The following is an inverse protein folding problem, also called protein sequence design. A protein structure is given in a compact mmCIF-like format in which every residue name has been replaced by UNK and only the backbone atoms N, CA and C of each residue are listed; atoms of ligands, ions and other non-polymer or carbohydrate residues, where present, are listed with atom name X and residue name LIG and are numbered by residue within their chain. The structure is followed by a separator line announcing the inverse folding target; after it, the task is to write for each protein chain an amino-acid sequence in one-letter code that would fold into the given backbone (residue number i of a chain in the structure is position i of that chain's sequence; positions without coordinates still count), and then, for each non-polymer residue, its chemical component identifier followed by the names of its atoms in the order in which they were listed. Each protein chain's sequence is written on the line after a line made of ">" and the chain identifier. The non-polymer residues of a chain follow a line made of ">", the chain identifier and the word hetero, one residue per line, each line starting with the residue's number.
data_IF_926177583169
#
_entry.id   IF_926177583169
#
_cell.length_a   1.000
_cell.length_b   1.000
_cell.length_c   1.000
_cell.angle_alpha   90.00
_cell.angle_beta   90.00
_cell.angle_gamma   90.00
#
_symmetry.space_group_name_H-M   'P 1'
#
loop_
_entity.id
_entity.type
_entity.pdbx_description
1 polymer ?
#
# COMPACT_ATOMS: atom_id res chain seq x y z
N UNK A 1 15.94 10.93 8.50
CA UNK A 1 16.64 9.76 7.05
C UNK A 1 16.24 11.20 6.14
N UNK A 2 17.23 10.82 4.80
CA UNK A 2 17.34 11.54 3.53
C UNK A 2 16.66 10.28 2.48
N UNK A 3 15.15 10.51 2.53
CA UNK A 3 14.45 9.86 1.68
C UNK A 3 13.34 10.38 1.25
N UNK A 4 12.78 10.97 -0.24
CA UNK A 4 11.68 11.60 -0.43
C UNK A 4 10.48 11.01 -0.28
N UNK A 5 9.38 11.18 0.69
CA UNK A 5 8.09 10.63 1.07
C UNK A 5 7.48 10.76 0.00
N UNK A 6 6.60 9.62 -0.64
CA UNK A 6 5.35 9.27 -1.43
C UNK A 6 4.33 10.48 -1.32
N UNK A 7 4.23 11.24 0.20
CA UNK A 7 3.34 11.88 0.71
C UNK A 7 3.31 13.44 -0.48
N UNK A 8 4.90 13.49 0.04
CA UNK A 8 5.33 14.90 -0.71
C UNK A 8 5.44 15.33 -1.86
N UNK A 9 4.75 13.86 -3.16
CA UNK A 9 5.00 13.84 -4.42
C UNK A 9 3.64 14.31 -4.98
N UNK A 10 3.55 14.88 -6.27
CA UNK A 10 2.32 14.65 -6.76
C UNK A 10 2.10 13.80 -7.83
N UNK A 11 0.99 12.78 -7.26
CA UNK A 11 0.50 11.82 -7.96
C UNK A 11 -0.42 11.25 -9.18
N UNK A 12 -1.17 12.70 -9.04
CA UNK A 12 -2.22 12.88 -9.84
C UNK A 12 -1.71 12.20 -11.51
N UNK A 13 -2.86 11.23 -12.07
CA UNK A 13 -2.87 10.53 -13.48
C UNK A 13 -1.05 9.89 -13.22
N UNK A 14 -0.57 9.73 -12.44
CA UNK A 14 0.72 8.55 -12.41
C UNK A 14 0.31 7.15 -12.16
N UNK A 15 1.18 6.53 -12.80
CA UNK A 15 1.13 5.08 -12.79
C UNK A 15 2.07 5.25 -11.64
N UNK A 16 1.63 4.54 -10.22
CA UNK A 16 2.46 4.25 -9.55
C UNK A 16 2.65 2.82 -8.87
N UNK A 17 4.14 2.54 -8.62
CA UNK A 17 4.53 1.06 -7.96
C UNK A 17 4.69 0.91 -6.79
N UNK A 18 3.64 0.49 -5.86
CA UNK A 18 3.96 0.35 -4.41
C UNK A 18 4.39 -1.34 -3.82
N UNK A 19 5.64 -0.90 -3.76
CA UNK A 19 6.26 -2.54 -3.05
C UNK A 19 5.88 -2.53 -1.15
N UNK A 20 4.49 -3.16 -1.31
CA UNK A 20 3.90 -4.09 -0.06
C UNK A 20 4.47 -5.15 0.48
N UNK A 21 4.52 -4.97 2.01
CA UNK A 21 4.58 -6.50 2.37
C UNK A 21 3.23 -7.33 2.67
N UNK A 22 2.30 -7.95 1.57
CA UNK A 22 1.17 -8.52 1.41
C UNK A 22 1.74 -10.38 1.94
N UNK A 23 2.60 -10.54 2.45
CA UNK A 23 3.00 -11.95 2.84
C UNK A 23 2.23 -12.75 4.30
N UNK A 24 1.15 -12.81 4.52
CA UNK A 24 0.24 -13.10 5.02
C UNK A 24 -0.24 -14.76 4.99
N UNK A 25 -0.23 -15.26 6.15
CA UNK A 25 -0.81 -16.64 6.88
C UNK A 25 -2.29 -16.72 5.98
N UNK A 26 -2.04 -17.87 5.45
CA UNK A 26 -3.53 -18.68 4.68
C UNK A 26 -3.21 -19.91 5.14
N UNK A 27 -4.48 -20.32 5.42
CA UNK A 27 -5.33 -21.57 6.10
C UNK A 27 -6.56 -21.97 5.27
N UNK A 28 -6.60 -23.22 4.20
CA UNK A 28 -7.36 -23.63 3.64
C UNK A 28 -8.14 -22.45 2.04
N UNK A 29 -6.85 -21.76 1.58
CA UNK A 29 -7.32 -20.93 0.63
C UNK A 29 -7.42 -19.76 1.34
N UNK A 30 -7.69 -19.52 2.53
CA UNK A 30 -8.49 -17.77 3.12
C UNK A 30 -6.90 -17.58 3.70
N UNK A 31 -7.26 -15.66 4.20
CA UNK A 31 -6.29 -15.67 4.70
C UNK A 31 -6.98 -15.56 6.25
N UNK A 32 -6.13 -15.87 7.29
CA UNK A 32 -6.20 -16.24 8.75
C UNK A 32 -5.88 -15.38 9.44
N UNK A 33 -4.77 -13.85 9.02
CA UNK A 33 -4.84 -12.86 9.82
C UNK A 33 -4.21 -12.03 8.68
N UNK A 34 -5.29 -11.11 8.54
CA UNK A 34 -5.41 -9.80 7.86
C UNK A 34 -4.33 -8.35 8.53
N UNK A 35 -3.78 -8.40 9.41
CA UNK A 35 -3.01 -7.52 10.08
C UNK A 35 -1.76 -6.43 9.26
N UNK A 36 -1.37 -7.34 8.00
CA UNK A 36 -0.48 -6.60 6.92
C UNK A 36 -1.34 -6.15 5.75
N UNK A 37 -2.47 -6.31 5.43
CA UNK A 37 -3.38 -5.85 4.49
C UNK A 37 -3.76 -4.59 5.09
N UNK A 38 -4.40 -4.35 6.39
CA UNK A 38 -4.72 -3.54 7.24
C UNK A 38 -3.60 -2.44 7.31
N UNK A 39 -2.15 -2.98 7.57
CA UNK A 39 -1.43 -2.13 7.41
C UNK A 39 -0.99 -1.59 5.99
N UNK A 40 -1.26 -2.38 4.74
CA UNK A 40 -0.96 -1.52 3.68
C UNK A 40 -1.82 -0.53 3.05
N UNK A 41 -2.82 -0.52 3.81
CA UNK A 41 -4.46 -0.26 3.20
C UNK A 41 -4.60 1.52 3.05
N UNK A 42 -3.88 2.14 4.45
CA UNK A 42 -3.74 3.56 4.33
C UNK A 42 -2.61 4.40 2.94
N UNK A 43 -1.77 3.05 2.55
CA UNK A 43 -0.81 3.59 1.44
C UNK A 43 -1.70 4.01 0.44
N UNK A 44 -2.29 2.84 0.43
CA UNK A 44 -3.21 2.27 -1.10
C UNK A 44 -3.98 3.23 -1.55
N UNK A 45 -4.42 3.88 -0.05
CA UNK A 45 -5.56 4.58 -0.31
C UNK A 45 -5.50 5.95 -0.37
N UNK A 46 -4.23 6.79 -0.14
CA UNK A 46 -3.05 7.69 0.04
C UNK A 46 -3.22 7.90 -1.53
N UNK A 47 -2.04 7.13 -2.25
CA UNK A 47 -2.31 6.99 -3.72
C UNK A 47 -3.39 7.50 -4.61
N UNK A 48 -4.72 6.16 -3.95
CA UNK A 48 -5.59 6.19 -5.15
C UNK A 48 -6.94 7.75 -4.93
N UNK A 49 -6.38 8.19 -3.37
CA UNK A 49 -7.13 9.43 -3.59
C UNK A 49 -6.35 10.85 -3.80
N UNK A 50 -4.96 10.79 -3.60
CA UNK A 50 -4.59 12.11 -4.87
C UNK A 50 -4.17 11.39 -6.26
N UNK A 51 -5.06 10.59 -7.03
CA UNK A 51 -5.33 10.35 -8.40
C UNK A 51 -4.62 10.00 -9.33
N UNK A 52 -3.53 9.08 -8.54
CA UNK A 52 -2.38 7.69 -9.10
C UNK A 52 -3.63 6.89 -10.39
#
# INVERSE_FOLDING_TARGET
>A
MNVQKMTDLPLEGQRVLIREDLNVPIKNGRVSSDARLRAALPTIQAAAKAGA
#
